data_IF_136436698474
#
_entry.id   IF_136436698474
#
_cell.length_a   1.000
_cell.length_b   1.000
_cell.length_c   1.000
_cell.angle_alpha   90.00
_cell.angle_beta   90.00
_cell.angle_gamma   90.00
#
_symmetry.space_group_name_H-M   'P 1'
#
loop_
_entity.id
_entity.type
_entity.pdbx_description
1 polymer ?
#
# COMPACT_ATOMS: atom_id res chain seq x y z
N UNK A 1 -0.83 -12.46 3.63
CA UNK A 1 -0.45 -11.49 5.08
C UNK A 1 -1.27 -12.13 6.07
N UNK A 2 -0.33 -12.13 7.07
CA UNK A 2 -0.14 -12.85 8.71
C UNK A 2 -1.20 -11.58 9.23
N UNK A 3 -2.08 -11.65 10.24
CA UNK A 3 -2.79 -11.11 11.13
C UNK A 3 -1.87 -10.06 11.90
N UNK A 4 -0.42 -10.26 12.24
CA UNK A 4 0.77 -9.79 13.05
C UNK A 4 1.08 -8.56 11.51
N UNK A 5 1.80 -8.17 10.43
CA UNK A 5 1.48 -7.37 9.08
C UNK A 5 -0.13 -6.82 8.98
N UNK A 6 -1.04 -7.04 9.17
CA UNK A 6 -2.57 -6.32 8.84
C UNK A 6 -2.14 -5.14 10.34
N UNK A 7 -2.04 -5.63 11.59
CA UNK A 7 -1.87 -4.64 12.47
C UNK A 7 -0.97 -3.48 12.41
N UNK A 8 0.38 -4.13 11.87
CA UNK A 8 0.91 -2.84 11.62
C UNK A 8 1.00 -2.01 10.58
N UNK A 9 0.15 -2.09 9.56
CA UNK A 9 -0.67 -1.62 8.59
C UNK A 9 -1.94 -0.55 9.30
N UNK A 10 -2.40 -1.31 10.53
CA UNK A 10 -3.28 -0.74 11.32
C UNK A 10 -2.41 0.24 12.23
N UNK A 11 -1.46 0.30 12.78
CA UNK A 11 -1.05 1.01 13.55
C UNK A 11 -0.21 2.03 12.42
N UNK A 12 0.42 1.83 11.63
CA UNK A 12 1.00 2.88 10.66
C UNK A 12 -0.20 3.97 10.24
N UNK A 13 -1.23 3.83 9.60
CA UNK A 13 -2.47 4.13 9.68
C UNK A 13 -3.25 5.32 10.76
N UNK A 14 -3.12 4.40 12.04
CA UNK A 14 -3.13 5.41 13.36
C UNK A 14 -2.60 6.33 13.81
N UNK A 15 -1.09 6.20 13.34
CA UNK A 15 -0.21 7.18 13.73
C UNK A 15 -0.17 8.23 12.45
N UNK A 16 -0.80 8.29 11.25
CA UNK A 16 0.03 8.91 10.19
C UNK A 16 -1.97 9.80 9.61
N UNK A 17 -2.34 8.39 9.38
CA UNK A 17 -4.04 8.92 8.60
C UNK A 17 -3.79 8.49 7.23
N UNK A 18 -2.96 7.42 6.85
CA UNK A 18 -2.68 7.09 5.53
C UNK A 18 -1.71 6.07 5.54
N UNK A 19 -1.73 5.02 4.67
CA UNK A 19 -0.68 4.24 4.28
C UNK A 19 -0.32 4.17 3.22
N UNK A 20 1.30 4.23 3.41
CA UNK A 20 2.02 4.20 1.99
C UNK A 20 2.46 3.33 1.38
N UNK A 21 2.20 2.75 0.29
CA UNK A 21 2.36 1.44 -0.63
C UNK A 21 3.33 1.93 -1.71
N UNK A 22 4.58 0.77 -1.05
CA UNK A 22 5.66 1.00 -2.32
C UNK A 22 5.79 -0.57 -2.77
N UNK A 23 5.26 -0.65 -4.12
CA UNK A 23 4.85 -1.29 -5.17
C UNK A 23 6.31 -1.47 -5.75
N UNK A 24 6.95 -0.35 -6.19
CA UNK A 24 8.32 -0.51 -7.16
C UNK A 24 9.40 -1.90 -6.67
N UNK A 25 9.67 -1.78 -5.67
CA UNK A 25 10.34 -3.44 -5.08
C UNK A 25 9.81 -4.44 -4.69
N UNK A 26 8.72 -4.81 -5.71
CA UNK A 26 8.06 -6.05 -5.18
C UNK A 26 8.33 -7.56 -5.40
N UNK A 27 9.34 -7.69 -6.35
CA UNK A 27 9.82 -8.73 -6.98
C UNK A 27 11.36 -8.45 -6.31
N UNK A 28 11.77 -8.04 -5.72
CA UNK A 28 13.12 -7.73 -4.93
C UNK A 28 14.08 -9.07 -4.27
N UNK A 29 15.21 -8.92 -4.98
CA UNK A 29 15.93 -10.71 -4.35
C UNK A 29 14.84 -12.23 -4.99
N UNK A 30 14.03 -11.93 -6.14
CA UNK A 30 13.72 -12.78 -6.38
C UNK A 30 15.04 -13.26 -7.48
N UNK A 31 15.19 -14.45 -8.12
CA UNK A 31 15.86 -15.01 -8.92
C UNK A 31 15.41 -16.22 -10.18
N UNK A 32 14.34 -16.08 -10.05
CA UNK A 32 13.54 -16.66 -10.95
C UNK A 32 12.32 -15.96 -11.54
N UNK A 33 11.39 -16.66 -12.62
CA UNK A 33 10.81 -15.79 -13.10
C UNK A 33 9.44 -16.15 -11.90
N UNK A 34 9.32 -17.95 -11.42
CA UNK A 34 8.43 -18.45 -11.18
C UNK A 34 8.31 -17.56 -9.38
N UNK A 35 9.14 -17.26 -8.78
CA UNK A 35 9.87 -16.01 -7.77
C UNK A 35 9.27 -15.10 -7.70
N UNK A 36 9.38 -13.83 -9.07
CA UNK A 36 8.75 -13.05 -9.32
C UNK A 36 7.52 -12.99 -9.50
N UNK A 37 6.98 -13.71 -10.04
CA UNK A 37 5.37 -14.39 -10.06
C UNK A 37 5.08 -14.28 -8.78
N UNK A 38 5.33 -15.26 -7.79
CA UNK A 38 4.60 -15.63 -6.82
C UNK A 38 4.78 -14.10 -5.93
N UNK A 39 5.92 -12.85 -5.98
CA UNK A 39 5.97 -12.14 -5.12
C UNK A 39 5.07 -10.53 -5.57
N UNK A 40 4.31 -10.73 -6.77
CA UNK A 40 3.22 -10.55 -7.40
C UNK A 40 1.80 -10.74 -6.74
N UNK A 41 1.80 -11.91 -6.57
CA UNK A 41 0.99 -12.54 -5.69
C UNK A 41 0.34 -12.02 -4.69
N UNK A 42 1.60 -12.41 -3.90
CA UNK A 42 1.35 -11.94 -2.63
C UNK A 42 1.32 -10.38 -2.42
N UNK A 43 1.63 -9.76 -3.31
CA UNK A 43 1.20 -8.33 -3.14
C UNK A 43 -0.27 -8.21 -3.63
N UNK A 44 -0.47 -8.92 -4.50
CA UNK A 44 -1.84 -8.74 -4.74
C UNK A 44 -2.90 -8.58 -3.94
N UNK A 45 -2.38 -10.44 -3.08
CA UNK A 45 -3.52 -10.14 -1.79
C UNK A 45 -3.28 -9.38 -0.88
N UNK A 46 -2.31 -8.90 -0.35
CA UNK A 46 -2.24 -7.95 0.33
C UNK A 46 -2.71 -6.48 0.08
N UNK A 47 -3.03 -5.78 -1.22
CA UNK A 47 -4.09 -5.31 -1.50
C UNK A 47 -5.50 -5.41 -1.59
N UNK A 48 -5.60 -6.48 -1.86
CA UNK A 48 -7.04 -6.83 -1.84
C UNK A 48 -7.49 -7.38 -0.31
N UNK A 49 -6.51 -7.53 0.51
CA UNK A 49 -6.93 -7.80 2.19
C UNK A 49 -7.69 -6.03 3.01
N UNK A 50 -6.76 -5.04 2.01
CA UNK A 50 -6.25 -3.55 2.42
C UNK A 50 -7.55 -3.18 2.11
N UNK A 51 -8.40 -3.49 0.92
CA UNK A 51 -9.62 -3.31 0.21
C UNK A 51 -10.47 -3.74 1.02
N UNK A 52 -10.39 -4.77 1.70
CA UNK A 52 -11.38 -5.84 2.36
C UNK A 52 -11.44 -4.64 3.59
N UNK A 53 -10.51 -4.45 4.18
CA UNK A 53 -10.33 -3.52 5.45
C UNK A 53 -11.15 -2.33 5.47
N UNK A 54 -11.43 -1.59 4.37
CA UNK A 54 -11.98 -0.61 3.57
C UNK A 54 -10.98 0.79 3.25
N UNK A 55 -9.86 0.13 2.67
CA UNK A 55 -9.10 1.26 2.02
C UNK A 55 -9.34 1.18 0.97
N UNK A 56 -8.93 2.56 0.59
CA UNK A 56 -8.61 2.69 -1.27
C UNK A 56 -8.04 3.84 -1.30
N UNK A 57 -7.24 3.73 -2.99
CA UNK A 57 -6.21 4.80 -3.07
C UNK A 57 -6.54 5.99 -2.68
N UNK A 58 -5.85 6.91 -2.57
CA UNK A 58 -6.51 8.46 -2.25
C UNK A 58 -6.01 9.00 -4.13
N UNK A 59 -4.80 8.34 -5.05
CA UNK A 59 -5.41 8.86 -6.31
C UNK A 59 -4.44 7.93 -7.15
N UNK A 60 -4.65 7.97 -8.39
CA UNK A 60 -3.73 6.54 -9.48
C UNK A 60 -2.50 6.80 -8.58
N UNK A 61 -2.01 5.01 -8.72
CA UNK A 61 -0.53 4.71 -8.51
C UNK A 61 0.38 5.23 -9.44
N UNK A 62 1.50 5.88 -9.30
CA UNK A 62 2.74 5.96 -10.03
C UNK A 62 4.08 5.83 -9.59
N UNK A 63 4.41 5.37 -11.08
CA UNK A 63 5.86 4.84 -10.60
C UNK A 63 6.07 3.19 -9.79
N UNK A 64 4.92 2.85 -9.06
CA UNK A 64 4.96 1.71 -8.24
C UNK A 64 4.91 2.06 -6.96
N UNK A 65 4.23 3.32 -6.29
CA UNK A 65 3.89 4.13 -5.02
C UNK A 65 2.73 3.95 -5.36
N UNK A 66 2.19 4.07 -4.11
CA UNK A 66 0.19 4.78 -4.12
C UNK A 66 0.29 4.88 -2.39
N UNK A 67 -0.82 6.04 -2.54
CA UNK A 67 -1.43 6.27 -0.69
C UNK A 67 -2.98 5.92 -0.84
N UNK A 68 -2.67 5.08 0.34
CA UNK A 68 -4.31 4.26 0.66
C UNK A 68 -5.13 5.36 1.96
N UNK A 69 -6.33 5.41 1.90
CA UNK A 69 -6.80 6.01 2.83
C UNK A 69 -7.91 5.15 2.99
N UNK A 70 -8.91 5.36 4.19
CA UNK A 70 -10.25 5.96 4.63
C UNK A 70 -11.30 6.05 3.79
N UNK A 71 -12.34 5.78 2.94
CA UNK A 71 -13.13 6.51 2.42
C UNK A 71 -13.53 7.22 3.20
N UNK A 72 -13.81 9.07 2.78
CA UNK A 72 -14.07 9.99 3.65
C UNK A 72 -13.19 10.76 4.06
N UNK A 73 -12.01 10.00 4.25
CA UNK A 73 -10.54 10.91 4.88
C UNK A 73 -9.91 11.51 4.02
N UNK A 74 -9.55 13.32 3.97
CA UNK A 74 -8.55 13.55 3.55
C UNK A 74 -6.96 13.16 3.93
N UNK A 75 -6.53 12.73 2.72
CA UNK A 75 -4.78 12.05 2.31
C UNK A 75 -4.22 13.80 2.88
N UNK A 76 -3.48 13.27 4.39
CA UNK A 76 -2.50 14.36 4.60
C UNK A 76 -1.33 14.63 3.63
N UNK A 77 -1.38 13.50 2.75
CA UNK A 77 -0.01 14.33 1.42
C UNK A 77 -0.77 14.71 0.91
N UNK A 78 -2.13 15.38 0.24
CA UNK A 78 -2.12 16.31 -0.80
C UNK A 78 -2.11 17.96 0.12
N UNK A 79 -1.69 17.93 1.03
CA UNK A 79 -1.42 19.27 1.81
C UNK A 79 0.57 19.22 1.42
N UNK A 80 0.98 18.34 1.37
CA UNK A 80 2.43 18.60 0.77
C UNK A 80 2.75 19.03 -0.72
N UNK A 81 1.87 19.26 -1.55
CA UNK A 81 2.20 19.11 -3.36
C UNK A 81 1.64 20.10 -3.44
N UNK A 82 1.47 21.41 -2.69
CA UNK A 82 0.57 22.55 -3.07
C UNK A 82 1.99 23.51 -3.04
N UNK A 83 2.92 23.15 -2.42
CA UNK A 83 4.29 23.98 -2.51
C UNK A 83 5.27 23.83 -3.55
N UNK A 84 5.06 23.76 -4.33
CA UNK A 84 6.08 23.74 -5.58
C UNK A 84 5.49 24.64 -6.74
#
# INVERSE_FOLDING_TARGET
MTEDELREYMEEWRDFGYLFIRARWTMDGARTLNEAARCFRDRAETLEQLARAGFELDQPADNGFAVAIRPGEESPMRLVEEDE
#
